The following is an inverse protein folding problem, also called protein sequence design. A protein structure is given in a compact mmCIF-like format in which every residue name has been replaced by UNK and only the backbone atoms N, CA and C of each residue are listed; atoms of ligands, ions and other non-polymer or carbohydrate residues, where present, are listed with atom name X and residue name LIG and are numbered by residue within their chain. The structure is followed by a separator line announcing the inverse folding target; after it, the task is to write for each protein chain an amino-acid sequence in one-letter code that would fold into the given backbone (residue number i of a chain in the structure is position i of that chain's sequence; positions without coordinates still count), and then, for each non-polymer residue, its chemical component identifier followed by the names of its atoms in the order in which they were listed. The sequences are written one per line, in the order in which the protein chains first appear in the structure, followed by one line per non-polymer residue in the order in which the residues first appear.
data_IF_344443675697
#
_entry.id   IF_344443675697
#
_cell.length_a   1.000
_cell.length_b   1.000
_cell.length_c   1.000
_cell.angle_alpha   90.00
_cell.angle_beta   90.00
_cell.angle_gamma   90.00
#
_symmetry.space_group_name_H-M   'P 1'
#
loop_
_entity.id
_entity.type
_entity.pdbx_description
1 polymer ?
#
# COMPACT_ATOMS: atom_id res chain seq x y z
N UNK A 1 -8.12 9.78 -16.51
CA UNK A 1 -7.02 9.70 -15.70
C UNK A 1 -6.74 10.45 -14.73
N UNK A 2 -6.39 9.90 -13.87
CA UNK A 2 -6.40 10.70 -12.34
C UNK A 2 -5.26 10.96 -12.06
N UNK A 3 -4.59 11.72 -11.69
CA UNK A 3 -3.15 12.25 -10.60
C UNK A 3 -4.05 12.34 -9.30
N UNK A 4 -3.44 11.42 -8.23
CA UNK A 4 -3.41 12.03 -7.04
C UNK A 4 -2.55 11.81 -5.71
N UNK A 5 -2.16 12.74 -5.23
CA UNK A 5 -1.95 13.15 -4.06
C UNK A 5 -2.20 13.30 -2.74
N UNK A 6 -1.66 12.29 -1.74
CA UNK A 6 -1.76 12.58 -0.41
C UNK A 6 -1.99 13.75 0.02
N UNK A 7 -2.92 14.14 0.71
CA UNK A 7 -3.11 15.28 2.27
C UNK A 7 -1.51 15.81 2.62
N UNK A 8 -1.52 16.69 3.11
CA UNK A 8 -0.05 17.05 3.79
C UNK A 8 0.03 16.05 4.78
N UNK A 9 1.53 15.55 5.28
CA UNK A 9 1.53 14.02 5.97
C UNK A 9 2.53 15.22 6.67
N UNK A 10 2.29 15.30 7.86
CA UNK A 10 2.96 15.78 8.99
C UNK A 10 4.54 14.65 9.32
N UNK A 11 4.41 13.64 9.21
CA UNK A 11 5.57 12.87 9.06
C UNK A 11 6.00 12.37 7.90
N UNK A 12 5.93 12.99 6.60
CA UNK A 12 6.69 12.67 5.26
C UNK A 12 6.58 13.64 4.32
N UNK A 13 7.23 13.98 3.85
CA UNK A 13 7.58 15.07 2.71
C UNK A 13 9.02 14.17 1.96
N UNK A 14 8.34 14.18 0.30
CA UNK A 14 9.77 14.36 -0.69
C UNK A 14 9.92 15.43 -1.11
N UNK A 15 11.70 15.79 -0.95
CA UNK A 15 12.43 16.63 -0.26
C UNK A 15 13.08 16.78 -1.87
N UNK A 16 13.17 15.87 -2.53
CA UNK A 16 13.51 16.26 -4.44
C UNK A 16 14.07 14.87 -5.31
N UNK A 17 13.86 14.67 -6.10
CA UNK A 17 14.06 13.57 -6.79
C UNK A 17 14.83 14.01 -8.21
N UNK A 18 15.17 12.63 -8.84
CA UNK A 18 16.31 12.80 -10.20
C UNK A 18 17.09 12.19 -10.40
N UNK A 19 17.96 11.69 -11.41
CA UNK A 19 19.22 10.93 -11.30
C UNK A 19 18.75 9.34 -11.00
N UNK A 20 17.98 9.03 -10.84
CA UNK A 20 17.08 7.88 -10.59
C UNK A 20 16.87 7.36 -8.81
N UNK A 21 16.74 8.56 -8.19
CA UNK A 21 16.62 8.78 -7.12
C UNK A 21 15.61 9.36 -6.22
N UNK A 22 15.35 9.17 -5.39
CA UNK A 22 14.52 10.14 -4.02
C UNK A 22 15.02 10.54 -2.76
N UNK A 23 14.77 12.00 -2.24
CA UNK A 23 14.91 12.01 -1.08
C UNK A 23 13.93 12.27 -0.43
N UNK A 24 13.78 11.97 0.78
CA UNK A 24 13.05 11.74 1.59
C UNK A 24 12.80 11.81 2.70
N UNK A 25 11.94 12.61 3.73
CA UNK A 25 12.20 13.19 4.75
C UNK A 25 11.13 12.05 5.85
N UNK A 26 10.92 10.64 7.29
CA UNK A 26 9.77 10.05 7.59
C UNK A 26 10.03 10.80 9.30
N UNK A 27 9.23 11.17 9.26
CA UNK A 27 9.20 11.49 11.01
C UNK A 27 10.60 12.11 11.03
N UNK A 28 10.84 13.20 10.62
CA UNK A 28 11.92 14.20 10.91
C UNK A 28 13.73 13.48 10.46
N UNK A 29 13.57 12.08 9.94
CA UNK A 29 14.70 11.23 9.54
C UNK A 29 15.04 11.12 7.77
N UNK A 30 15.99 11.15 7.76
CA UNK A 30 16.20 12.03 6.05
C UNK A 30 16.75 10.51 5.36
N UNK A 31 16.33 10.37 3.91
CA UNK A 31 16.65 8.62 3.62
C UNK A 31 16.60 9.20 2.01
N UNK A 32 17.75 8.69 1.50
CA UNK A 32 18.16 8.60 0.49
C UNK A 32 17.66 7.14 -0.37
N UNK A 33 16.93 7.17 -1.25
CA UNK A 33 16.26 5.77 -2.07
C UNK A 33 16.35 5.70 -3.46
N UNK A 34 16.68 4.24 -3.96
CA UNK A 34 16.36 4.02 -5.47
C UNK A 34 15.12 4.93 -6.12
N UNK A 35 14.99 5.40 -6.98
CA UNK A 35 13.32 5.55 -7.61
C UNK A 35 13.96 5.45 -9.42
N UNK A 36 14.31 4.53 -10.04
CA UNK A 36 14.51 4.14 -11.59
C UNK A 36 13.74 4.95 -12.14
N UNK A 37 12.35 5.43 -11.81
CA UNK A 37 10.75 6.55 -12.26
C UNK A 37 12.04 7.48 -12.72
N UNK A 38 12.29 8.13 -11.83
CA UNK A 38 12.90 10.04 -11.86
C UNK A 38 14.31 9.95 -12.31
N UNK A 39 13.62 10.14 -14.02
CA UNK A 39 14.83 10.24 -14.92
C UNK A 39 14.98 11.75 -15.24
N UNK A 40 14.26 12.86 -14.75
CA UNK A 40 15.09 14.07 -14.66
C UNK A 40 16.15 14.71 -13.48
N UNK A 41 16.37 15.52 -14.03
CA UNK A 41 17.59 16.16 -13.00
C UNK A 41 16.98 16.61 -11.16
N UNK A 42 17.90 15.63 -10.79
CA UNK A 42 17.91 16.87 -9.50
C UNK A 42 17.75 18.01 -8.99
N UNK A 43 17.00 18.99 -8.30
CA UNK A 43 16.81 20.18 -7.82
C UNK A 43 17.61 21.06 -6.81
N UNK A 44 17.46 20.08 -5.71
CA UNK A 44 18.45 20.46 -5.07
C UNK A 44 19.94 19.89 -5.14
N UNK A 45 20.59 21.01 -4.20
CA UNK A 45 22.72 20.33 -4.39
C UNK A 45 22.85 19.19 -3.99
N UNK A 46 23.83 19.02 -4.56
CA UNK A 46 24.43 17.71 -3.90
C UNK A 46 24.92 18.19 -2.35
N UNK A 47 24.94 19.08 -1.72
CA UNK A 47 25.00 19.21 -0.24
C UNK A 47 23.78 18.68 0.53
N UNK A 48 22.73 19.12 0.05
CA UNK A 48 21.56 18.77 0.39
C UNK A 48 21.45 16.79 0.41
N UNK A 49 21.84 16.47 -0.58
CA UNK A 49 21.40 14.99 -0.69
C UNK A 49 22.55 14.08 -0.17
N UNK A 50 23.46 14.89 0.34
CA UNK A 50 24.88 14.47 1.74
C UNK A 50 24.18 14.63 3.31
N UNK A 51 22.77 15.34 3.20
CA UNK A 51 22.32 15.30 4.52
C UNK A 51 21.89 14.04 4.57
N UNK A 52 21.56 13.36 3.46
CA UNK A 52 21.10 11.67 4.04
C UNK A 52 21.46 11.59 4.97
N UNK A 53 20.61 10.87 6.13
CA UNK A 53 21.05 10.25 7.35
C UNK A 53 21.39 8.49 7.18
N UNK A 54 20.36 7.94 6.17
CA UNK A 54 20.42 6.94 5.44
C UNK A 54 20.64 6.74 3.96
N UNK A 55 21.04 6.00 3.40
CA UNK A 55 21.32 5.99 1.84
C UNK A 55 21.05 4.44 1.59
N UNK A 56 20.03 3.65 0.88
CA UNK A 56 19.80 2.97 0.08
C UNK A 56 20.92 2.39 -0.99
N UNK A 57 21.82 1.99 -0.92
CA UNK A 57 22.57 1.72 -2.06
C UNK A 57 22.76 0.62 -3.07
N UNK A 58 23.26 0.84 -4.19
CA UNK A 58 23.05 -0.08 -4.99
C UNK A 58 23.30 -1.60 -4.72
N UNK A 59 23.91 -2.10 -4.00
CA UNK A 59 24.43 -3.38 -3.39
C UNK A 59 23.17 -3.96 -2.54
N UNK A 60 22.13 -3.10 -2.61
CA UNK A 60 21.19 -3.74 -1.78
C UNK A 60 21.39 -3.60 -0.46
N UNK A 61 21.29 -2.88 0.35
CA UNK A 61 21.99 -2.33 2.01
C UNK A 61 21.83 -0.63 2.24
N UNK A 62 21.78 -0.62 3.19
CA UNK A 62 21.51 0.53 3.78
C UNK A 62 22.93 1.33 4.36
N UNK A 63 23.67 2.24 3.77
CA UNK A 63 24.84 2.48 4.91
C UNK A 63 23.80 3.81 5.36
N UNK A 64 24.13 3.75 6.74
CA UNK A 64 23.65 4.58 8.08
C UNK A 64 24.56 5.55 8.06
N UNK A 65 24.31 7.43 8.17
CA UNK A 65 25.39 8.25 8.81
C UNK A 65 25.17 8.14 10.06
N UNK A 66 23.54 8.12 10.31
CA UNK A 66 23.34 8.09 11.62
C UNK A 66 21.88 6.95 12.11
N UNK A 67 21.57 6.42 13.26
CA UNK A 67 20.72 6.00 13.72
C UNK A 67 19.14 6.29 13.29
N UNK A 68 18.43 6.12 12.80
CA UNK A 68 16.76 6.54 12.85
C UNK A 68 16.70 6.38 14.59
N UNK A 69 15.24 7.55 14.89
CA UNK A 69 15.06 7.44 16.35
C UNK A 69 14.34 5.91 16.16
N UNK A 70 14.37 5.79 17.61
CA UNK A 70 13.88 4.49 18.32
C UNK A 70 12.97 4.72 19.54
N UNK A 71 11.89 4.22 19.07
CA UNK A 71 11.10 3.66 17.90
C UNK A 71 10.82 4.93 17.10
N UNK A 72 11.08 4.37 15.63
CA UNK A 72 11.08 5.16 14.74
C UNK A 72 9.48 5.16 14.10
N UNK A 73 8.49 6.31 13.98
CA UNK A 73 7.00 6.01 14.35
C UNK A 73 6.64 6.80 13.26
N UNK A 74 5.73 6.64 11.76
CA UNK A 74 4.73 7.25 11.32
C UNK A 74 3.69 7.42 11.82
N UNK A 75 3.27 8.70 12.00
CA UNK A 75 1.91 9.20 12.35
C UNK A 75 1.31 9.27 11.14
N UNK A 76 -0.10 9.13 10.91
CA UNK A 76 -1.07 9.72 10.34
C UNK A 76 -2.46 9.32 10.69
N UNK A 77 -3.59 10.52 10.94
CA UNK A 77 -4.17 10.81 11.99
C UNK A 77 -4.35 10.16 12.87
N UNK A 78 -5.10 9.10 13.38
CA UNK A 78 -4.85 8.78 14.50
C UNK A 78 -3.99 6.88 14.49
N UNK A 79 -3.86 6.70 13.27
CA UNK A 79 -2.40 5.53 13.08
C UNK A 79 -1.05 6.32 13.61
N UNK A 80 -0.18 5.51 14.38
CA UNK A 80 0.66 5.08 14.63
C UNK A 80 1.55 3.94 13.90
N UNK A 81 2.36 4.21 12.72
CA UNK A 81 2.98 3.17 11.94
C UNK A 81 4.69 2.94 12.58
N UNK A 82 5.30 1.54 13.10
CA UNK A 82 6.42 1.89 12.94
C UNK A 82 7.41 1.93 11.66
N UNK A 83 8.47 2.56 11.55
CA UNK A 83 9.39 2.57 10.48
C UNK A 83 10.31 1.88 10.89
N UNK A 84 11.21 1.03 9.80
CA UNK A 84 12.31 0.61 9.81
C UNK A 84 13.28 0.42 8.21
N UNK A 85 14.72 0.43 8.62
CA UNK A 85 15.62 0.66 7.65
C UNK A 85 15.37 -1.34 7.30
N UNK A 86 15.09 -1.55 6.43
CA UNK A 86 14.40 -2.93 6.04
C UNK A 86 15.80 -3.22 5.49
N UNK A 87 15.96 -4.89 4.74
CA UNK A 87 17.20 -5.50 4.15
C UNK A 87 16.58 -5.00 2.65
N UNK A 88 15.45 -4.37 2.52
CA UNK A 88 15.56 -4.06 0.87
C UNK A 88 15.02 -2.68 1.27
N UNK A 89 14.85 -2.11 0.53
CA UNK A 89 14.79 -0.02 -0.42
C UNK A 89 13.29 0.32 0.79
N UNK A 90 12.12 -0.61 1.09
CA UNK A 90 11.00 -0.78 1.99
C UNK A 90 11.29 0.37 3.56
N UNK A 91 10.86 1.11 4.33
CA UNK A 91 10.69 1.83 5.30
C UNK A 91 9.63 1.22 6.12
N UNK A 92 8.58 0.41 5.48
CA UNK A 92 7.47 0.09 6.23
C UNK A 92 5.91 0.83 6.04
N UNK A 93 6.25 1.71 5.12
CA UNK A 93 4.49 2.47 5.05
C UNK A 93 5.24 3.20 3.41
N UNK A 94 4.18 3.23 2.75
CA UNK A 94 4.28 3.44 1.34
C UNK A 94 2.87 5.05 1.31
N UNK A 95 3.59 6.53 1.54
CA UNK A 95 3.11 7.45 2.24
C UNK A 95 1.61 7.57 1.26
N UNK A 96 2.10 7.55 -0.38
CA UNK A 96 1.31 7.69 -1.49
C UNK A 96 -0.28 7.37 -0.98
N UNK A 97 -0.15 6.05 -0.44
CA UNK A 97 -0.89 5.22 -0.26
C UNK A 97 -2.40 5.97 0.88
N UNK A 98 -1.76 6.72 1.49
CA UNK A 98 -3.06 7.53 2.02
C UNK A 98 -3.96 7.93 1.54
N UNK A 99 -4.11 8.61 0.29
CA UNK A 99 -5.17 8.74 -0.58
C UNK A 99 -6.33 7.89 -0.36
N UNK A 100 -5.89 6.44 -0.56
CA UNK A 100 -6.71 5.27 -0.89
C UNK A 100 -7.13 4.71 0.58
N UNK A 101 -6.26 5.18 1.72
CA UNK A 101 -6.73 4.88 2.67
C UNK A 101 -8.01 6.28 3.32
N UNK A 102 -7.47 7.20 2.86
CA UNK A 102 -8.83 8.43 3.60
C UNK A 102 -9.90 7.83 2.06
N UNK A 103 -9.89 7.57 1.05
CA UNK A 103 -10.89 6.93 0.19
C UNK A 103 -11.89 5.84 1.04
N UNK A 104 -11.23 4.59 1.22
CA UNK A 104 -11.57 3.74 1.96
C UNK A 104 -12.21 4.14 2.99
N UNK A 105 -12.20 5.08 4.01
CA UNK A 105 -12.22 5.48 5.49
C UNK A 105 -13.83 5.95 5.50
N UNK A 106 -13.74 6.81 4.40
CA UNK A 106 -14.46 8.01 3.79
C UNK A 106 -16.36 6.65 3.71
N UNK A 107 -15.77 6.10 2.92
CA UNK A 107 -16.68 4.84 2.12
C UNK A 107 -17.34 3.75 3.56
N UNK A 108 -16.40 3.39 4.34
CA UNK A 108 -16.72 2.76 5.52
C UNK A 108 -17.57 3.51 6.72
N UNK A 109 -16.82 4.80 6.63
CA UNK A 109 -17.66 5.42 7.84
C UNK A 109 -19.07 6.00 7.48
N UNK A 110 -19.78 6.66 5.87
CA UNK A 110 -20.84 6.71 5.37
C UNK A 110 -21.58 5.36 4.83
N UNK A 111 -21.15 4.08 5.41
CA UNK A 111 -22.04 3.16 5.43
C UNK A 111 -22.80 2.97 6.09
N UNK A 112 -23.95 2.28 6.02
CA UNK A 112 -25.19 2.01 7.15
C UNK A 112 -25.03 0.94 8.06
N UNK A 113 -24.09 0.14 7.50
CA UNK A 113 -23.39 -1.36 8.83
C UNK A 113 -22.28 -1.31 8.97
N UNK A 114 -21.78 -1.98 9.50
CA UNK A 114 -20.18 -2.53 10.02
C UNK A 114 -20.12 -3.18 8.77
N UNK A 115 -18.86 -2.67 7.76
CA UNK A 115 -18.71 -3.29 6.70
C UNK A 115 -17.67 -4.20 7.08
N UNK A 116 -17.55 -5.62 5.92
CA UNK A 116 -16.55 -6.13 6.31
C UNK A 116 -15.33 -5.83 4.95
N UNK A 117 -14.33 -5.85 5.52
CA UNK A 117 -13.49 -5.62 4.51
C UNK A 117 -12.40 -6.65 4.02
N UNK A 118 -11.79 -7.10 3.13
CA UNK A 118 -10.71 -7.88 2.80
C UNK A 118 -9.45 -7.40 2.04
N UNK A 119 -8.28 -7.46 2.79
CA UNK A 119 -7.13 -6.67 2.47
C UNK A 119 -6.01 -7.74 2.06
N UNK A 120 -5.57 -7.92 1.23
CA UNK A 120 -4.76 -8.68 -0.24
C UNK A 120 -3.52 -8.04 0.23
N UNK A 121 -2.53 -9.20 0.28
CA UNK A 121 -1.33 -8.39 -0.28
C UNK A 121 -0.95 -7.69 0.85
N UNK A 122 -1.20 -7.16 2.21
CA UNK A 122 -1.82 -5.90 3.17
C UNK A 122 -0.16 -5.70 3.81
N UNK A 123 0.94 -6.26 4.17
CA UNK A 123 2.28 -5.68 4.14
C UNK A 123 2.04 -5.48 5.58
N UNK A 124 2.77 -4.13 6.20
CA UNK A 124 2.54 -3.90 7.56
C UNK A 124 1.38 -3.57 7.84
N UNK A 125 0.33 -3.43 7.28
CA UNK A 125 -1.52 -3.30 7.74
C UNK A 125 -1.57 -1.72 7.67
N UNK A 126 -1.00 -0.75 6.97
CA UNK A 126 -1.58 0.68 7.11
C UNK A 126 -3.25 0.64 6.45
N UNK A 127 -3.52 0.18 5.39
CA UNK A 127 -4.77 0.07 5.00
C UNK A 127 -5.91 -0.71 5.73
N UNK A 128 -5.29 -1.64 6.42
CA UNK A 128 -5.82 -2.71 7.60
C UNK A 128 -6.06 -1.68 8.80
N UNK A 129 -5.28 -0.64 9.69
CA UNK A 129 -5.53 -0.12 10.31
C UNK A 129 -6.15 0.98 10.29
N UNK A 130 -6.21 1.66 8.95
CA UNK A 130 -7.37 2.39 8.26
C UNK A 130 -8.81 2.37 8.54
N UNK A 131 -9.03 1.26 7.78
CA UNK A 131 -10.46 0.24 8.21
C UNK A 131 -11.08 0.19 9.02
N UNK A 132 -9.67 -0.70 9.76
CA UNK A 132 -10.71 -1.17 10.93
C UNK A 132 -10.76 0.30 11.51
N UNK A 133 -9.90 1.43 12.32
CA UNK A 133 -10.40 2.39 12.63
C UNK A 133 -11.35 3.47 11.99
N UNK A 134 -11.90 3.47 10.66
CA UNK A 134 -13.17 3.89 10.39
C UNK A 134 -14.30 2.83 10.49
N UNK A 135 -14.47 2.07 11.39
CA UNK A 135 -15.10 1.19 11.90
C UNK A 135 -15.60 -0.33 11.94
N UNK A 136 -14.52 -0.79 10.13
CA UNK A 136 -14.78 -1.95 9.89
C UNK A 136 -14.63 -3.00 10.60
N UNK A 137 -14.96 -4.49 9.87
CA UNK A 137 -14.20 -5.26 10.42
C UNK A 137 -13.05 -5.81 9.34
N UNK A 138 -11.99 -6.20 9.52
CA UNK A 138 -11.03 -6.44 8.49
C UNK A 138 -10.49 -7.83 8.57
N UNK A 139 -10.11 -8.54 7.20
CA UNK A 139 -9.60 -9.74 7.26
C UNK A 139 -8.10 -9.42 6.42
N UNK A 140 -6.73 -8.95 7.39
CA UNK A 140 -6.07 -9.12 6.68
C UNK A 140 -4.74 -10.23 6.31
N UNK A 141 -4.56 -10.39 5.38
CA UNK A 141 -3.65 -11.39 4.56
C UNK A 141 -2.38 -10.93 3.40
N UNK A 142 -1.56 -11.43 4.48
CA UNK A 142 -0.07 -11.63 3.90
C UNK A 142 0.99 -12.88 4.24
N UNK A 143 1.18 -13.43 2.87
CA UNK A 143 2.54 -14.58 3.22
C UNK A 143 3.44 -14.57 3.86
N UNK A 144 3.99 -13.10 4.51
CA UNK A 144 5.42 -12.84 5.16
C UNK A 144 4.87 -12.90 6.70
N UNK A 145 5.25 -13.80 7.42
CA UNK A 145 4.72 -13.71 8.77
C UNK A 145 5.83 -12.62 9.40
N UNK A 146 6.64 -12.33 8.74
CA UNK A 146 7.30 -11.14 9.41
C UNK A 146 6.70 -9.36 9.17
N UNK A 147 5.77 -9.61 8.19
CA UNK A 147 4.89 -8.01 7.57
C UNK A 147 3.77 -8.27 8.90
N UNK A 148 3.38 -9.83 8.89
CA UNK A 148 1.97 -9.84 9.26
C UNK A 148 1.99 -8.98 10.92
N UNK A 149 3.32 -10.02 11.74
CA UNK A 149 3.90 -9.44 12.89
C UNK A 149 4.30 -7.85 13.21
N UNK A 150 4.54 -7.31 12.00
CA UNK A 150 4.66 -5.83 12.33
C UNK A 150 3.34 -5.28 12.00
N UNK A 151 2.28 -5.83 11.14
CA UNK A 151 0.86 -5.28 11.00
C UNK A 151 0.51 -5.38 12.82
N UNK A 152 0.73 -6.34 12.96
CA UNK A 152 0.21 -6.94 14.83
C UNK A 152 0.91 -5.33 15.23
N UNK A 153 1.61 -5.31 15.48
CA UNK A 153 2.64 -4.16 16.23
C UNK A 153 2.30 -2.59 15.94
N UNK A 154 2.00 -2.72 14.75
CA UNK A 154 1.17 -1.15 14.13
C UNK A 154 -0.56 -1.45 14.70
N UNK A 155 -1.23 -2.53 15.19
CA UNK A 155 -2.05 -2.27 15.83
C UNK A 155 -2.32 -1.87 16.86
N UNK A 156 -1.42 -2.21 17.91
CA UNK A 156 -1.10 -2.02 19.20
C UNK A 156 -0.37 -0.56 19.28
N UNK A 157 0.88 -0.32 18.58
CA UNK A 157 0.99 1.16 18.73
C UNK A 157 -0.13 2.25 18.29
N UNK A 158 -1.39 2.11 17.17
CA UNK A 158 -2.30 2.81 16.74
C UNK A 158 -3.63 2.72 18.45
N UNK A 159 -3.18 1.74 19.31
CA UNK A 159 -4.72 2.07 19.85
C UNK A 159 -5.17 1.20 19.86
N UNK A 160 -5.59 0.17 18.99
CA UNK A 160 -6.61 -0.45 17.88
C UNK A 160 -6.75 -1.91 18.47
N UNK A 161 -6.10 -2.20 19.27
CA UNK A 161 -6.05 -3.88 20.12
C UNK A 161 -7.73 -4.08 20.01
N UNK A 162 -8.42 -3.57 20.62
CA UNK A 162 -9.84 -3.93 20.21
C UNK A 162 -10.83 -3.83 19.08
N UNK A 163 -10.66 -3.69 17.91
CA UNK A 163 -10.79 -3.84 16.85
C UNK A 163 -11.15 -5.21 16.48
N UNK A 164 -11.69 -5.47 15.18
CA UNK A 164 -12.17 -6.92 15.29
C UNK A 164 -11.36 -7.23 13.64
N UNK A 165 -10.24 -7.31 13.88
CA UNK A 165 -9.07 -7.91 12.64
C UNK A 165 -8.24 -9.30 12.63
N UNK A 166 -9.43 -9.89 12.04
CA UNK A 166 -8.50 -11.21 11.49
C UNK A 166 -7.07 -11.59 10.71
N UNK A 167 -6.11 -11.86 11.33
CA UNK A 167 -4.64 -11.97 10.75
C UNK A 167 -4.51 -13.13 10.27
N UNK A 168 -4.18 -13.06 8.90
CA UNK A 168 -4.10 -14.21 8.10
C UNK A 168 -2.63 -14.44 7.49
N UNK A 169 -1.66 -15.52 7.85
CA UNK A 169 -0.44 -15.62 7.27
C UNK A 169 -0.73 -17.07 6.20
N UNK A 170 -0.61 -15.97 5.22
CA UNK A 170 -1.30 -17.25 3.53
C UNK A 170 -0.92 -16.85 2.98
N UNK A 171 -0.82 -17.27 1.74
CA UNK A 171 -1.15 -16.98 -0.15
C UNK A 171 -2.47 -16.37 -0.20
N UNK A 172 -2.19 -15.25 -1.03
CA UNK A 172 -3.36 -14.62 -1.23
C UNK A 172 -4.60 -15.56 -1.80
N UNK A 173 -4.04 -15.48 -3.01
CA UNK A 173 -5.05 -17.10 -4.08
C UNK A 173 -5.30 -17.90 -3.21
N UNK A 174 -4.32 -18.18 -2.67
CA UNK A 174 -4.98 -19.95 -2.11
C UNK A 174 -6.07 -19.25 -0.74
N UNK A 175 -6.03 -18.41 -0.11
CA UNK A 175 -6.95 -17.69 1.13
C UNK A 175 -8.24 -17.67 0.36
N UNK A 176 -8.43 -16.98 -0.58
CA UNK A 176 -9.59 -16.20 -1.69
C UNK A 176 -10.08 -17.47 -2.04
N UNK A 177 -9.42 -18.77 -2.53
CA UNK A 177 -9.95 -19.87 -3.18
C UNK A 177 -10.98 -20.54 -1.94
N UNK A 178 -10.47 -20.31 -0.55
CA UNK A 178 -11.00 -21.16 0.49
C UNK A 178 -12.41 -20.81 0.69
N UNK A 179 -12.04 -18.94 1.05
CA UNK A 179 -13.03 -18.27 1.49
C UNK A 179 -14.32 -18.04 0.26
N UNK A 180 -13.67 -18.52 -1.00
CA UNK A 180 -15.22 -18.23 -1.64
C UNK A 180 -15.64 -19.99 -1.94
N UNK A 181 -14.69 -21.32 -1.38
CA UNK A 181 -15.49 -22.21 -1.74
C UNK A 181 -16.52 -22.29 -0.22
N UNK A 182 -16.15 -21.63 1.26
CA UNK A 182 -17.32 -21.58 1.90
C UNK A 182 -18.03 -20.36 1.68
N UNK A 183 -18.47 -19.64 0.98
CA UNK A 183 -19.25 -19.00 0.30
C UNK A 183 -19.25 -17.55 1.77
N UNK A 184 -17.96 -17.25 2.03
CA UNK A 184 -17.90 -15.66 2.72
C UNK A 184 -17.90 -14.63 1.49
N UNK A 185 -18.31 -13.53 2.06
CA UNK A 185 -18.34 -12.11 1.18
C UNK A 185 -18.00 -10.94 2.48
N UNK A 186 -17.30 -10.05 1.58
CA UNK A 186 -17.02 -9.13 1.98
C UNK A 186 -17.52 -7.96 1.19
N UNK A 187 -17.75 -6.69 1.79
CA UNK A 187 -18.53 -5.72 1.75
C UNK A 187 -17.22 -5.04 0.70
N UNK A 188 -16.29 -4.76 1.01
CA UNK A 188 -14.56 -4.33 0.07
C UNK A 188 -13.93 -4.89 0.07
N UNK A 189 -13.20 -5.01 -0.87
CA UNK A 189 -11.61 -5.61 -0.97
C UNK A 189 -10.87 -4.55 -1.17
N UNK A 190 -9.29 -4.58 -0.92
CA UNK A 190 -8.27 -3.76 -1.03
C UNK A 190 -7.34 -5.02 -1.73
N UNK A 191 -6.40 -4.46 -2.35
CA UNK A 191 -5.22 -5.47 -2.97
C UNK A 191 -4.23 -4.63 -3.41
N UNK A 192 -2.79 -5.30 -2.40
CA UNK A 192 -1.70 -4.52 -3.50
C UNK A 192 -0.27 -5.77 -3.67
N UNK A 193 -1.26 -6.10 -4.97
CA UNK A 193 -0.33 -7.50 -5.73
C UNK A 193 1.09 -6.96 -5.73
N UNK A 194 1.96 -7.79 -5.68
CA UNK A 194 3.87 -7.53 -6.02
C UNK A 194 3.62 -8.15 -7.63
N UNK A 195 4.96 -7.28 -8.11
CA UNK A 195 4.99 -7.18 -9.77
C UNK A 195 5.47 -8.58 -9.54
N UNK A 196 5.99 -9.38 -8.84
CA UNK A 196 6.56 -10.51 -8.52
C UNK A 196 6.55 -11.19 -6.95
N UNK A 197 6.01 -12.17 -6.51
CA UNK A 197 5.97 -12.55 -5.37
C UNK A 197 6.24 -14.05 -4.86
N UNK A 198 6.66 -14.53 -3.99
CA UNK A 198 7.40 -15.74 -3.82
C UNK A 198 6.02 -16.14 -2.27
N UNK A 199 5.12 -17.47 -2.43
CA UNK A 199 4.22 -17.54 -1.37
C UNK A 199 5.62 -18.97 -0.55
N UNK A 200 4.93 -19.16 0.23
CA UNK A 200 5.45 -20.03 1.70
C UNK A 200 6.44 -21.07 0.95
N UNK A 201 5.22 -21.96 -0.23
CA UNK A 201 5.40 -23.39 -1.30
C UNK A 201 6.59 -22.93 -1.78
N UNK A 202 7.06 -21.82 -2.36
CA UNK A 202 8.26 -21.27 -3.62
C UNK A 202 7.45 -21.08 -4.70
N UNK A 203 6.17 -21.48 -5.19
CA UNK A 203 5.51 -20.97 -6.10
C UNK A 203 5.31 -19.03 -5.75
N UNK A 204 5.24 -18.96 -7.22
CA UNK A 204 6.10 -17.29 -7.43
C UNK A 204 4.43 -16.80 -8.05
N UNK A 205 4.00 -16.15 -7.53
CA UNK A 205 3.26 -15.07 -7.94
C UNK A 205 3.83 -14.02 -9.13
N UNK A 206 3.09 -14.49 -10.16
CA UNK A 206 3.11 -12.86 -11.33
C UNK A 206 2.08 -12.65 -11.66
N UNK A 207 2.50 -10.85 -11.45
CA UNK A 207 1.13 -10.10 -11.65
C UNK A 207 0.09 -10.48 -12.92
N UNK A 208 0.72 -10.52 -13.90
CA UNK A 208 0.05 -10.83 -15.49
C UNK A 208 -0.55 -11.84 -15.56
N UNK A 209 -0.11 -13.19 -14.62
CA UNK A 209 -0.88 -13.95 -14.89
C UNK A 209 -1.67 -14.51 -13.84
N UNK A 210 -0.91 -14.13 -12.81
CA UNK A 210 -2.34 -14.63 -11.85
C UNK A 210 -3.12 -13.16 -11.07
N UNK A 211 -3.33 -12.24 -11.44
CA UNK A 211 -4.27 -11.43 -11.11
C UNK A 211 -5.59 -11.65 -11.66
N UNK A 212 -5.16 -11.93 -12.95
CA UNK A 212 -6.91 -12.18 -13.65
C UNK A 212 -7.27 -13.21 -12.79
N UNK A 213 -6.77 -14.34 -12.42
CA UNK A 213 -7.01 -15.28 -12.05
C UNK A 213 -7.98 -15.08 -10.68
N UNK A 214 -7.31 -14.32 -9.64
CA UNK A 214 -7.36 -13.81 -8.69
C UNK A 214 -8.80 -12.77 -8.32
N UNK A 215 -8.57 -11.85 -9.96
CA UNK A 215 -10.00 -10.85 -9.77
C UNK A 215 -10.82 -12.09 -9.87
N UNK A 216 -11.04 -12.80 -11.11
CA UNK A 216 -12.34 -13.73 -10.93
C UNK A 216 -12.91 -14.37 -9.72
N UNK A 217 -11.64 -14.95 -9.03
CA UNK A 217 -12.34 -15.65 -7.52
C UNK A 217 -12.73 -14.48 -6.55
N UNK A 218 -11.95 -13.01 -6.46
CA UNK A 218 -12.29 -12.00 -6.08
C UNK A 218 -14.15 -11.57 -6.31
N UNK A 219 -14.54 -11.93 -7.28
CA UNK A 219 -16.12 -11.88 -7.99
C UNK A 219 -17.19 -12.75 -6.95
N UNK A 220 -16.37 -13.61 -6.26
CA UNK A 220 -17.00 -14.67 -5.84
C UNK A 220 -17.09 -14.29 -3.95
N UNK A 221 -16.05 -13.60 -3.84
CA UNK A 221 -16.47 -12.82 -2.76
C UNK A 221 -16.91 -11.91 -1.93
N UNK A 222 -17.22 -11.10 -3.37
CA UNK A 222 -18.22 -9.77 -3.01
C UNK A 222 -19.79 -10.35 -3.36
N UNK A 223 -20.48 -9.38 -2.16
CA UNK A 223 -22.25 -9.49 -2.62
C UNK A 223 -22.55 -8.62 -3.93
N UNK A 224 -24.06 -8.92 -4.20
CA UNK A 224 -24.40 -8.20 -5.44
C UNK A 224 -23.87 -6.60 -5.26
N UNK A 225 -23.72 -6.09 -4.51
CA UNK A 225 -24.26 -4.65 -4.07
C UNK A 225 -22.62 -3.90 -3.38
N UNK A 226 -21.50 -4.75 -3.77
CA UNK A 226 -20.15 -4.48 -2.88
C UNK A 226 -20.03 -2.14 -2.41
N UNK A 227 -19.57 -2.65 -1.11
CA UNK A 227 -19.62 -1.38 -0.57
C UNK A 227 -17.96 -0.40 -1.72
N UNK A 228 -16.77 -1.53 -1.87
CA UNK A 228 -15.96 -1.04 -2.78
C UNK A 228 -15.01 -1.87 -3.09
N UNK A 229 -14.29 -1.94 -4.32
CA UNK A 229 -12.76 -2.79 -4.53
C UNK A 229 -11.66 -1.72 -5.11
N UNK A 230 -10.84 -1.76 -4.29
CA UNK A 230 -9.14 -1.20 -4.75
C UNK A 230 -7.97 -2.30 -5.05
N UNK A 231 -7.55 -2.01 -6.14
CA UNK A 231 -6.53 -2.80 -6.80
C UNK A 231 -5.24 -0.98 -6.95
N UNK A 232 -4.61 -1.56 -6.26
CA UNK A 232 -3.30 -0.83 -6.63
C UNK A 232 -2.22 -1.89 -6.88
N UNK A 233 -0.65 -1.61 -8.04
CA UNK A 233 -0.08 -1.67 -8.62
C UNK A 233 1.36 -0.83 -8.47
N UNK A 234 1.95 -1.75 -8.04
CA UNK A 234 3.96 -0.80 -8.31
C UNK A 234 4.36 -1.16 -9.43
N UNK A 235 5.48 -0.93 -10.42
CA UNK A 235 6.20 -1.44 -11.35
C UNK A 235 5.65 -2.20 -12.26
N UNK A 236 4.93 -2.30 -13.15
CA UNK A 236 4.18 -3.30 -13.83
C UNK A 236 4.53 -3.12 -15.22
N UNK A 237 4.66 -1.93 -15.51
CA UNK A 237 4.62 -1.62 -17.04
C UNK A 237 3.03 -1.28 -17.73
N UNK A 238 2.44 -1.48 -16.85
CA UNK A 238 1.30 -0.88 -16.92
C UNK A 238 0.38 0.07 -17.31
N UNK A 239 -0.45 0.87 -17.93
CA UNK A 239 -1.03 2.03 -17.41
C UNK A 239 -1.87 1.59 -16.92
N UNK A 240 -2.82 2.63 -16.00
CA UNK A 240 -4.11 2.76 -15.23
C UNK A 240 -5.00 1.72 -15.99
N UNK A 241 -5.12 2.37 -17.27
CA UNK A 241 -6.86 1.87 -17.98
C UNK A 241 -6.65 0.39 -18.08
N UNK A 242 -5.64 -0.08 -17.95
CA UNK A 242 -5.50 -1.96 -17.61
C UNK A 242 -5.43 -2.26 -16.72
N UNK A 243 -5.57 -1.79 -15.43
CA UNK A 243 -5.63 -2.13 -14.51
C UNK A 243 -7.08 -1.80 -14.46
N UNK A 244 -7.85 -1.11 -14.72
CA UNK A 244 -9.44 -0.58 -15.11
C UNK A 244 -9.99 -1.72 -15.74
N UNK A 245 -9.21 -2.06 -16.65
CA UNK A 245 -10.25 -3.16 -17.96
C UNK A 245 -10.03 -4.42 -17.23
N UNK A 246 -9.55 -4.47 -16.17
CA UNK A 246 -9.47 -5.73 -15.53
C UNK A 246 -9.92 -6.28 -14.32
N UNK A 247 -10.33 -4.85 -13.78
CA UNK A 247 -11.70 -5.02 -12.62
C UNK A 247 -12.59 -4.91 -13.23
N UNK A 248 -12.88 -4.49 -14.65
CA UNK A 248 -14.33 -4.29 -15.22
C UNK A 248 -14.87 -5.19 -16.18
N UNK A 249 -13.78 -6.68 -15.80
CA UNK A 249 -14.50 -7.52 -15.96
C UNK A 249 -15.33 -8.21 -15.03
N UNK A 250 -15.23 -7.94 -13.58
CA UNK A 250 -15.97 -7.92 -12.62
C UNK A 250 -16.76 -7.48 -11.56
N UNK A 251 -16.40 -5.96 -12.48
CA UNK A 251 -17.77 -5.38 -11.85
C UNK A 251 -17.93 -4.20 -13.12
N UNK A 252 -18.94 -3.13 -13.02
CA UNK A 252 -19.82 -2.27 -13.54
C UNK A 252 -18.04 -1.20 -13.75
N UNK A 253 -18.15 -1.15 -15.28
CA UNK A 253 -17.27 -0.39 -16.03
C UNK A 253 -17.05 1.27 -15.75
N UNK A 254 -18.00 1.56 -15.30
CA UNK A 254 -18.73 3.17 -15.17
C UNK A 254 -18.41 3.73 -14.03
N UNK A 255 -18.47 2.73 -13.04
CA UNK A 255 -18.56 2.73 -11.63
C UNK A 255 -17.12 3.17 -11.09
N UNK A 256 -15.92 2.31 -12.35
CA UNK A 256 -14.49 1.95 -12.22
C UNK A 256 -13.70 3.72 -12.21
N UNK A 257 -12.79 4.84 -11.38
CA UNK A 257 -11.96 5.21 -11.44
C UNK A 257 -10.55 4.89 -11.56
N UNK A 258 -9.84 5.31 -12.09
CA UNK A 258 -8.55 5.36 -12.16
C UNK A 258 -7.48 6.12 -12.39
N UNK A 259 -6.39 5.75 -12.37
CA UNK A 259 -5.00 7.09 -12.20
C UNK A 259 -4.03 6.31 -11.48
N UNK A 260 -2.94 7.56 -11.41
CA UNK A 260 -1.65 7.63 -10.70
C UNK A 260 -1.35 8.15 -9.60
N UNK A 261 -0.56 7.46 -8.43
CA UNK A 261 -0.78 8.16 -7.24
C UNK A 261 0.66 8.71 -7.14
N UNK A 262 0.88 9.61 -6.68
CA UNK A 262 1.75 10.56 -6.72
C UNK A 262 2.03 11.19 -5.71
N UNK A 263 3.70 11.08 -5.16
CA UNK A 263 4.13 12.10 -4.15
C UNK A 263 4.86 12.94 -5.06
N UNK A 264 4.76 14.67 -3.82
CA UNK A 264 4.82 15.75 -4.57
C UNK A 264 5.51 17.13 -3.49
N UNK A 265 6.25 17.84 -4.37
CA UNK A 265 6.34 19.31 -3.45
C UNK A 265 5.91 20.46 -4.49
N UNK A 266 6.74 21.32 -4.15
CA UNK A 266 6.05 22.83 -5.28
C UNK A 266 6.67 22.92 -6.13
N UNK A 267 7.96 21.56 -6.57
CA UNK A 267 8.46 21.57 -7.46
C UNK A 267 8.33 20.30 -8.45
N UNK A 268 7.72 18.69 -7.91
CA UNK A 268 7.92 17.94 -8.27
C UNK A 268 6.59 17.44 -8.56
N UNK A 269 6.00 16.56 -9.28
CA UNK A 269 5.50 15.53 -8.64
C UNK A 269 5.75 13.94 -9.37
N UNK A 270 5.90 13.01 -8.68
CA UNK A 270 6.72 11.96 -8.64
C UNK A 270 5.80 10.55 -8.86
N UNK A 271 5.34 9.95 -10.02
CA UNK A 271 4.88 9.19 -9.81
C UNK A 271 5.26 7.56 -9.05
N UNK A 272 4.31 7.05 -8.34
CA UNK A 272 4.50 5.96 -7.81
C UNK A 272 3.93 4.44 -7.66
N UNK A 273 2.74 4.76 -8.10
CA UNK A 273 2.06 3.70 -8.33
C UNK A 273 0.76 4.10 -9.08
N UNK A 274 0.12 2.96 -9.81
CA UNK A 274 -1.26 2.90 -10.47
C UNK A 274 -2.50 2.13 -9.60
N UNK A 275 -3.61 3.06 -9.44
CA UNK A 275 -4.71 2.44 -9.15
C UNK A 275 -5.70 2.11 -10.05
N UNK A 276 -6.38 1.61 -9.28
CA UNK A 276 -7.85 1.31 -9.80
C UNK A 276 -8.66 0.90 -9.03
N UNK A 277 -10.32 1.41 -8.74
CA UNK A 277 -11.06 1.41 -7.57
C UNK A 277 -12.68 1.73 -8.18
N UNK A 278 -13.61 0.75 -7.52
CA UNK A 278 -14.56 0.61 -7.76
C UNK A 278 -15.68 1.34 -6.64
N UNK A 279 -16.43 2.00 -6.43
CA UNK A 279 -17.80 2.77 -5.04
C UNK A 279 -18.83 2.89 -5.56
#
# INVERSE_FOLDING_TARGET
MQILHPNSLNDHSLLDSGGGRKLERFAGYLVSRPEPGAIWNKKLSADHWNQAQAVFIETGKWRQVSPPPRPWLFRYQDLTLELKLTPYKHTGVFPEQAVNWDWASDLITKSQHKPSILNLFAYTGAATLAAAAAGASVCHVDSSQPAVKWAKRNQELSNLADKPIRWMVDDCLKFAEREAKRGVKYDGIIMDPPAFGRDTSGKTFKFDRDLPRLLNICSNLLPDNPLFFLINAYNVGHSPQAIKNLLADILPAERIQCGELHLSNDDISMPCSIFARFS
#
